data_IF_275352856470
#
_entry.id   IF_275352856470
#
_cell.length_a   1.000
_cell.length_b   1.000
_cell.length_c   1.000
_cell.angle_alpha   90.00
_cell.angle_beta   90.00
_cell.angle_gamma   90.00
#
_symmetry.space_group_name_H-M   'P 1'
#
loop_
_entity.id
_entity.type
_entity.pdbx_description
1 polymer ?
#
# COMPACT_ATOMS: atom_id res chain seq x y z
N UNK A 1 2.12 10.42 5.10
CA UNK A 1 1.66 9.69 3.90
C UNK A 1 0.24 9.99 3.69
N UNK A 2 -0.17 10.22 2.54
CA UNK A 2 -1.33 11.01 1.94
C UNK A 2 -2.24 9.90 2.17
N UNK A 3 -3.84 10.28 2.72
CA UNK A 3 -5.12 9.54 2.60
C UNK A 3 -5.69 9.61 1.58
N UNK A 4 -4.66 9.82 0.44
CA UNK A 4 -5.64 9.95 -0.65
C UNK A 4 -5.37 8.26 -1.63
N UNK A 5 -4.34 7.55 -1.14
CA UNK A 5 -3.78 6.41 -0.87
C UNK A 5 -4.52 5.17 -0.28
N UNK A 6 -5.24 5.62 0.25
CA UNK A 6 -6.63 5.01 0.87
C UNK A 6 -7.35 4.15 0.19
N UNK A 7 -7.51 3.14 0.36
CA UNK A 7 -8.32 2.44 -0.46
C UNK A 7 -8.21 1.94 -2.38
N UNK A 8 -7.17 2.33 -2.54
CA UNK A 8 -6.44 2.79 -3.60
C UNK A 8 -5.07 1.75 -4.14
N UNK A 9 -4.95 1.75 -5.54
CA UNK A 9 -3.62 1.12 -5.77
C UNK A 9 -2.58 1.89 -5.36
N UNK A 10 -1.80 1.12 -4.98
CA UNK A 10 -0.39 1.92 -4.69
C UNK A 10 0.98 1.44 -4.45
N UNK A 11 1.88 1.46 -4.76
CA UNK A 11 3.18 1.68 -4.90
C UNK A 11 3.90 1.64 -3.39
N UNK A 12 3.82 1.20 -2.92
CA UNK A 12 4.49 1.21 -1.54
C UNK A 12 5.50 0.44 -1.13
N UNK A 13 6.48 1.42 -0.26
CA UNK A 13 7.79 0.63 0.19
C UNK A 13 7.91 0.30 1.48
N UNK A 14 7.76 -0.91 1.88
CA UNK A 14 8.01 -1.56 3.57
C UNK A 14 9.02 -1.15 3.98
N UNK A 15 8.91 -0.55 5.42
CA UNK A 15 9.96 0.05 5.92
C UNK A 15 10.47 -1.21 6.26
N UNK A 16 12.34 -1.28 5.90
CA UNK A 16 13.30 -2.57 6.13
C UNK A 16 12.75 -3.13 4.98
N UNK A 17 12.45 -3.09 4.14
CA UNK A 17 11.36 -4.77 2.97
C UNK A 17 11.31 -3.99 1.73
N UNK A 18 10.93 -4.91 0.94
CA UNK A 18 10.41 -4.28 -0.32
C UNK A 18 9.86 -3.54 -0.72
N UNK A 19 9.80 -2.82 -2.06
CA UNK A 19 8.63 -2.19 -2.83
C UNK A 19 7.64 -3.09 -3.28
N UNK A 20 6.57 -3.00 -3.25
CA UNK A 20 5.53 -3.40 -3.58
C UNK A 20 4.25 -2.81 -4.24
N UNK A 21 3.42 -3.45 -5.18
CA UNK A 21 2.19 -2.85 -5.27
C UNK A 21 0.85 -3.35 -5.03
N UNK A 22 0.13 -2.50 -4.53
CA UNK A 22 -0.71 -3.07 -3.51
C UNK A 22 -1.72 -2.20 -3.01
N UNK A 23 -2.69 -2.73 -2.93
CA UNK A 23 -4.26 -1.70 -2.36
C UNK A 23 -3.86 -1.47 -0.87
N UNK A 24 -3.71 -0.27 -0.73
CA UNK A 24 -3.76 0.27 0.50
C UNK A 24 -4.79 0.67 1.46
N UNK A 25 -4.88 -0.52 2.55
CA UNK A 25 -5.80 -0.08 3.71
C UNK A 25 -5.22 0.72 5.07
N UNK A 26 -6.24 0.66 5.75
CA UNK A 26 -5.71 1.36 7.13
C UNK A 26 -5.73 0.28 8.06
N UNK A 27 -4.50 0.10 9.47
CA UNK A 27 -4.16 -1.03 9.55
C UNK A 27 -5.14 -0.79 11.15
N UNK A 28 -4.96 -1.72 12.27
CA UNK A 28 -5.44 -2.07 13.53
C UNK A 28 -4.71 -0.15 13.93
N UNK A 29 -3.74 -0.08 14.24
CA UNK A 29 -3.62 1.29 14.54
C UNK A 29 -3.21 2.47 13.86
N UNK A 30 -2.97 3.80 14.37
CA UNK A 30 -2.68 4.79 13.54
C UNK A 30 -1.28 4.69 13.03
N UNK A 31 -0.55 4.44 11.49
CA UNK A 31 0.23 4.41 11.47
C UNK A 31 0.65 3.15 11.04
N UNK A 32 0.15 2.16 10.75
CA UNK A 32 0.06 0.47 10.70
C UNK A 32 -0.75 0.62 9.21
N UNK A 33 -0.55 -0.44 8.22
CA UNK A 33 -1.49 -0.29 7.26
C UNK A 33 -1.61 -1.95 6.96
N UNK A 34 -2.51 -1.73 6.22
CA UNK A 34 -2.89 -2.93 5.81
C UNK A 34 -2.67 -3.14 3.58
N UNK A 35 -1.88 -4.52 3.61
CA UNK A 35 -2.12 -4.62 2.00
C UNK A 35 -2.97 -5.48 1.18
N UNK A 36 -3.72 -5.27 0.87
CA UNK A 36 -4.19 -6.21 -0.36
C UNK A 36 -3.58 -6.63 -1.60
N UNK A 37 -3.77 -7.80 -2.15
CA UNK A 37 -3.58 -8.42 -3.51
C UNK A 37 -4.46 -9.11 -3.47
N UNK A 38 -5.09 -9.40 -4.94
CA UNK A 38 -5.76 -10.28 -5.32
C UNK A 38 -5.50 -11.55 -5.33
N UNK A 39 -4.25 -12.18 -5.40
CA UNK A 39 -3.82 -13.50 -5.21
C UNK A 39 -3.09 -14.24 -3.85
N UNK A 40 -3.01 -13.28 -2.89
CA UNK A 40 -2.71 -13.67 -1.73
C UNK A 40 -2.89 -12.90 -0.65
N UNK A 41 -2.97 -13.71 0.15
CA UNK A 41 -3.27 -12.95 1.68
C UNK A 41 -2.87 -11.81 1.81
N UNK A 42 -3.75 -10.75 2.62
CA UNK A 42 -3.29 -9.35 3.14
C UNK A 42 -2.29 -9.36 4.22
N UNK A 43 -1.48 -8.40 3.96
CA UNK A 43 -0.09 -8.35 5.18
C UNK A 43 -1.06 -7.02 5.85
N UNK A 44 -1.04 -7.98 7.51
CA UNK A 44 -1.85 -7.03 8.36
C UNK A 44 -0.91 -5.85 8.85
N UNK A 45 -0.89 -4.72 9.47
CA UNK A 45 -0.34 -3.64 10.46
C UNK A 45 0.97 -3.93 9.68
N UNK A 46 1.28 -3.59 8.79
CA UNK A 46 3.18 -3.34 8.43
C UNK A 46 3.55 -1.55 7.95
N UNK A 47 4.59 -1.25 8.84
CA UNK A 47 4.88 -0.05 8.37
C UNK A 47 5.78 0.32 6.98
N UNK A 48 5.07 1.23 6.37
CA UNK A 48 5.59 1.72 5.43
C UNK A 48 6.67 3.23 5.21
N UNK A 49 7.34 2.99 4.83
CA UNK A 49 8.84 4.18 4.32
C UNK A 49 7.63 4.98 3.71
N UNK A 50 6.96 4.97 2.70
CA UNK A 50 5.95 5.82 1.64
C UNK A 50 5.10 5.11 0.94
N UNK A 51 4.29 5.59 0.37
CA UNK A 51 3.40 4.76 -0.51
C UNK A 51 3.24 6.11 -1.91
N UNK A 52 2.32 5.65 -2.81
CA UNK A 52 2.70 6.41 -3.94
C UNK A 52 1.30 6.05 -4.60
N UNK A 53 -0.08 6.90 -4.69
CA UNK A 53 -1.48 6.26 -5.69
C UNK A 53 -0.65 6.28 -7.13
N UNK A 54 -1.14 5.06 -7.46
CA UNK A 54 -1.00 4.60 -9.19
C UNK A 54 -2.37 5.69 -9.93
N UNK A 55 -1.57 6.72 -10.26
CA UNK A 55 -2.75 7.51 -11.21
C UNK A 55 -2.89 6.97 -12.48
N UNK A 56 -1.82 7.15 -12.98
CA UNK A 56 -2.58 6.31 -14.45
C UNK A 56 -1.49 5.10 -14.59
N UNK A 57 -2.00 4.36 -15.27
CA UNK A 57 -1.29 3.40 -16.31
C UNK A 57 -2.24 3.18 -18.05
N UNK A 58 -0.65 3.57 -18.47
CA UNK A 58 -1.36 3.46 -19.86
C UNK A 58 -0.62 2.30 -20.43
N UNK A 59 -0.98 1.81 -21.35
CA UNK A 59 -0.27 0.62 -22.14
C UNK A 59 0.67 1.17 -23.52
N UNK A 60 1.59 0.66 -23.74
CA UNK A 60 2.13 1.60 -24.89
C UNK A 60 1.98 0.74 -26.33
#
# INVERSE_FOLDING_TARGET
MDEDCLGKLCVVQVKDGPTLLKTLKRGSRKGLFRLESWNAPPREDVKLAWAARVIDIRPR
#
